data_IF_804194339496
#
_entry.id   IF_804194339496
#
_cell.length_a   1.000
_cell.length_b   1.000
_cell.length_c   1.000
_cell.angle_alpha   90.00
_cell.angle_beta   90.00
_cell.angle_gamma   90.00
#
_symmetry.space_group_name_H-M   'P 1'
#
loop_
_entity.id
_entity.type
_entity.pdbx_description
1 polymer ?
#
# COMPACT_ATOMS: atom_id res chain seq x y z
N UNK A 1 36.23 11.22 -5.21
CA UNK A 1 35.90 12.23 -6.29
C UNK A 1 34.67 11.26 -6.47
N UNK A 2 34.30 10.52 -7.39
CA UNK A 2 33.59 9.27 -7.30
C UNK A 2 32.35 8.99 -6.86
N UNK A 3 33.22 8.63 -5.74
CA UNK A 3 32.69 8.04 -4.64
C UNK A 3 31.70 8.87 -3.60
N UNK A 4 32.16 9.96 -3.68
CA UNK A 4 31.55 11.13 -2.98
C UNK A 4 30.74 11.47 -4.50
N UNK A 5 30.38 12.16 -5.20
CA UNK A 5 29.13 12.02 -6.34
C UNK A 5 28.40 10.97 -6.33
N UNK A 6 28.65 9.96 -6.00
CA UNK A 6 27.53 8.43 -5.88
C UNK A 6 26.82 8.65 -4.79
N UNK A 7 27.94 9.07 -3.41
CA UNK A 7 26.93 9.31 -2.47
C UNK A 7 25.92 10.06 -2.17
N UNK A 8 26.33 11.75 -2.71
CA UNK A 8 25.31 12.42 -2.50
C UNK A 8 23.89 12.34 -3.49
N UNK A 9 24.36 11.78 -4.23
CA UNK A 9 23.39 10.81 -5.45
C UNK A 9 22.35 9.77 -4.70
N UNK A 10 22.74 9.24 -4.10
CA UNK A 10 22.19 7.93 -3.58
C UNK A 10 21.58 8.72 -2.62
N UNK A 11 22.06 9.43 -2.03
CA UNK A 11 21.34 9.84 -0.64
C UNK A 11 19.65 10.54 -0.86
N UNK A 12 20.37 11.65 -1.87
CA UNK A 12 19.12 12.62 -2.34
C UNK A 12 17.97 11.80 -3.03
N UNK A 13 18.30 10.57 -3.99
CA UNK A 13 17.29 9.78 -4.33
C UNK A 13 16.69 8.73 -3.56
N UNK A 14 16.92 8.28 -2.08
CA UNK A 14 16.69 7.80 -1.14
C UNK A 14 15.87 8.88 -0.39
N UNK A 15 16.38 9.93 -0.56
CA UNK A 15 15.25 11.22 0.27
C UNK A 15 14.12 11.08 0.03
N UNK A 16 14.52 11.48 -1.49
CA UNK A 16 13.24 11.56 -2.20
C UNK A 16 11.94 10.35 -2.36
N UNK A 17 13.07 9.34 -2.15
CA UNK A 17 11.56 8.38 -2.79
C UNK A 17 10.95 7.80 -0.50
N UNK A 18 11.51 8.02 -0.37
CA UNK A 18 11.03 8.20 1.35
C UNK A 18 10.02 9.01 1.71
N UNK A 19 10.49 10.19 1.08
CA UNK A 19 9.07 11.22 0.89
C UNK A 19 7.62 10.81 0.21
N UNK A 20 8.37 10.44 -0.95
CA UNK A 20 7.14 10.17 -1.80
C UNK A 20 5.91 9.07 -1.10
N UNK A 21 7.15 7.78 -1.11
CA UNK A 21 6.44 7.00 0.35
C UNK A 21 5.86 7.36 1.87
N UNK A 22 6.25 8.20 2.35
CA UNK A 22 5.54 8.64 3.02
C UNK A 22 4.43 9.22 2.47
N UNK A 23 4.37 10.07 1.68
CA UNK A 23 2.41 11.01 1.46
C UNK A 23 1.84 9.49 0.79
N UNK A 24 2.48 8.51 0.04
CA UNK A 24 1.75 7.68 -0.80
C UNK A 24 0.99 7.04 0.58
N UNK A 25 1.55 6.37 1.81
CA UNK A 25 0.85 5.84 3.34
C UNK A 25 -0.17 7.12 3.99
N UNK A 26 0.47 8.20 3.88
CA UNK A 26 -0.41 9.21 4.90
C UNK A 26 -1.98 9.08 3.76
N UNK A 27 -1.91 8.59 2.19
CA UNK A 27 -2.99 8.98 1.57
C UNK A 27 -4.00 7.47 1.80
N UNK A 28 -2.82 6.54 2.70
CA UNK A 28 -4.09 5.00 2.89
C UNK A 28 -4.05 5.89 4.34
N UNK A 29 -4.08 6.22 5.35
CA UNK A 29 -4.43 6.77 6.19
C UNK A 29 -5.44 7.75 6.11
N UNK A 30 -5.32 8.65 5.01
CA UNK A 30 -6.44 9.72 5.21
C UNK A 30 -7.66 9.16 3.94
N UNK A 31 -8.06 7.92 3.59
CA UNK A 31 -8.54 6.82 3.08
C UNK A 31 -8.89 6.33 4.11
N UNK A 32 -8.69 5.73 4.77
CA UNK A 32 -9.14 5.08 6.45
C UNK A 32 -10.06 6.10 6.96
N UNK A 33 -10.00 7.44 7.15
CA UNK A 33 -10.57 8.21 7.97
C UNK A 33 -11.98 8.96 7.49
N UNK A 34 -11.78 8.62 5.46
CA UNK A 34 -12.75 9.00 4.79
C UNK A 34 -13.44 7.80 4.65
N UNK A 35 -13.28 6.52 4.74
CA UNK A 35 -13.76 5.17 4.81
C UNK A 35 -14.42 4.91 6.14
N UNK A 36 -13.75 5.07 7.56
CA UNK A 36 -14.40 4.50 8.62
C UNK A 36 -15.75 5.16 8.40
N UNK A 37 -16.18 6.42 9.19
CA UNK A 37 -17.81 6.61 9.33
C UNK A 37 -18.67 6.17 8.47
N UNK A 38 -18.40 5.11 7.38
CA UNK A 38 -19.12 4.79 6.16
C UNK A 38 -19.17 3.28 6.32
N UNK A 39 -18.45 2.45 6.98
CA UNK A 39 -18.19 1.14 7.11
C UNK A 39 -19.49 0.58 7.58
N UNK A 40 -20.20 -0.12 7.20
CA UNK A 40 -21.28 -1.50 7.73
C UNK A 40 -20.47 -2.39 7.90
N UNK A 41 -20.85 -2.81 8.94
CA UNK A 41 -19.71 -4.35 9.71
C UNK A 41 -21.08 -5.50 8.80
N UNK A 42 -22.42 -5.32 8.80
CA UNK A 42 -23.25 -6.62 7.96
C UNK A 42 -22.79 -6.86 6.49
N UNK A 43 -22.11 -6.11 5.71
CA UNK A 43 -21.09 -6.17 4.62
C UNK A 43 -19.89 -7.44 4.60
N UNK A 44 -19.61 -7.10 5.87
CA UNK A 44 -17.94 -8.17 6.15
C UNK A 44 -18.43 -9.43 6.46
N UNK A 45 -19.56 -9.06 7.94
CA UNK A 45 -19.93 -10.38 8.94
C UNK A 45 -21.58 -11.06 7.69
N UNK A 46 -21.20 -11.02 6.37
CA UNK A 46 -22.38 -11.49 5.71
C UNK A 46 -22.18 -13.07 5.76
N UNK A 47 -23.22 -13.96 6.14
CA UNK A 47 -23.25 -15.16 5.78
C UNK A 47 -23.68 -15.87 4.30
N UNK A 48 -22.58 -16.25 3.78
CA UNK A 48 -21.33 -17.33 4.56
C UNK A 48 -20.44 -16.12 4.94
N UNK A 49 -20.05 -16.36 5.79
CA UNK A 49 -18.25 -15.32 6.13
C UNK A 49 -17.49 -15.98 5.02
N UNK A 50 -17.30 -16.53 4.32
CA UNK A 50 -16.44 -17.52 3.07
C UNK A 50 -17.33 -17.80 2.21
N UNK A 51 -17.99 -17.47 1.43
CA UNK A 51 -18.47 -17.13 0.41
C UNK A 51 -18.10 -18.31 -0.53
N UNK A 52 -16.67 -18.27 -0.64
CA UNK A 52 -16.00 -18.98 -1.79
C UNK A 52 -15.09 -20.61 -1.15
N UNK A 53 -15.28 -20.47 0.11
CA UNK A 53 -14.72 -21.45 1.59
C UNK A 53 -13.50 -21.53 1.03
N UNK A 54 -13.00 -22.74 1.69
CA UNK A 54 -11.29 -22.53 1.83
C UNK A 54 -10.80 -22.36 0.38
N UNK A 55 -10.74 -22.96 -0.77
CA UNK A 55 -10.81 -22.73 -2.05
C UNK A 55 -10.50 -21.43 -2.51
N UNK A 56 -11.30 -20.13 -1.32
CA UNK A 56 -11.21 -18.21 -2.03
C UNK A 56 -9.76 -18.21 -1.31
N UNK A 57 -9.65 -18.80 0.13
CA UNK A 57 -9.08 -18.21 1.01
C UNK A 57 -7.67 -18.71 0.14
N UNK A 58 -6.96 -20.11 -0.36
CA UNK A 58 -6.18 -20.61 -1.03
C UNK A 58 -6.01 -19.80 -2.35
N UNK A 59 -6.66 -18.87 -2.99
CA UNK A 59 -6.97 -18.40 -4.55
C UNK A 59 -6.44 -16.80 -3.75
N UNK A 60 -6.67 -16.58 -2.74
CA UNK A 60 -6.09 -15.26 -2.41
C UNK A 60 -4.61 -15.06 -1.73
N UNK A 61 -4.33 -16.00 -1.40
CA UNK A 61 -2.92 -16.60 -1.27
C UNK A 61 -1.56 -15.91 -1.97
N UNK A 62 -1.77 -16.30 -3.25
CA UNK A 62 -1.03 -15.21 -4.58
C UNK A 62 -0.89 -13.73 -4.47
N UNK A 63 -2.11 -13.20 -4.73
CA UNK A 63 -2.28 -12.19 -4.13
C UNK A 63 -1.86 -11.25 -2.97
N UNK A 64 -1.72 -12.14 -1.84
CA UNK A 64 -1.67 -11.25 -0.76
C UNK A 64 0.08 -11.09 -0.33
N UNK A 65 0.88 -11.85 -0.73
CA UNK A 65 2.55 -12.36 -1.34
C UNK A 65 2.53 -11.03 -2.03
N UNK A 66 1.73 -10.61 -2.87
CA UNK A 66 1.93 -9.17 -3.83
C UNK A 66 2.00 -7.85 -2.96
N UNK A 67 1.18 -8.02 -1.74
CA UNK A 67 1.98 -6.78 -0.67
C UNK A 67 3.12 -6.47 -0.55
N UNK A 68 4.03 -7.59 -0.07
CA UNK A 68 5.54 -7.80 -0.03
C UNK A 68 6.46 -7.95 -0.98
N UNK A 69 5.92 -8.00 -2.02
CA UNK A 69 6.98 -7.64 -3.68
C UNK A 69 7.92 -6.51 -3.65
N UNK A 70 9.20 -6.79 -4.18
CA UNK A 70 10.36 -5.58 -3.96
C UNK A 70 10.90 -5.85 -2.49
N UNK A 71 10.78 -6.32 -1.10
CA UNK A 71 11.02 -6.01 -0.32
C UNK A 71 12.20 -6.65 0.18
N UNK A 72 12.48 -7.59 -1.09
CA UNK A 72 13.89 -8.23 -0.64
C UNK A 72 15.14 -7.09 -0.99
N UNK A 73 14.54 -6.05 -1.93
CA UNK A 73 15.62 -5.18 -2.76
C UNK A 73 16.28 -4.29 -1.33
N UNK A 74 15.53 -4.44 -0.35
CA UNK A 74 15.97 -3.52 0.74
C UNK A 74 17.20 -4.35 1.38
N UNK A 75 17.36 -5.53 1.35
CA UNK A 75 18.57 -6.37 1.70
C UNK A 75 20.09 -6.05 0.78
N UNK A 76 19.82 -5.76 -0.77
CA UNK A 76 20.68 -5.01 -1.39
C UNK A 76 21.08 -4.35 -1.74
N UNK A 77 21.18 -3.33 -0.45
CA UNK A 77 21.93 -2.20 0.02
C UNK A 77 22.24 -2.49 0.49
N UNK A 78 22.69 -3.97 1.32
CA UNK A 78 23.67 -4.25 2.51
C UNK A 78 25.03 -3.29 2.54
N UNK A 79 25.66 -3.66 1.65
CA UNK A 79 27.06 -2.39 1.04
C UNK A 79 27.16 -1.05 1.56
N UNK A 80 25.89 -0.29 1.72
CA UNK A 80 25.60 1.44 1.96
C UNK A 80 25.01 1.28 3.20
N UNK A 81 24.86 0.18 4.14
CA UNK A 81 24.17 0.12 5.50
C UNK A 81 25.28 0.29 6.54
N UNK A 82 25.00 1.26 7.66
CA UNK A 82 26.01 1.36 8.42
C UNK A 82 26.28 0.52 9.22
N UNK A 83 25.42 -0.30 9.75
CA UNK A 83 25.03 -1.19 10.30
C UNK A 83 24.51 -2.53 10.00
N UNK A 84 24.56 -3.85 8.71
CA UNK A 84 24.12 -4.06 8.09
C UNK A 84 23.04 -5.20 9.54
N UNK A 85 24.05 -6.03 9.97
CA UNK A 85 23.63 -6.92 10.98
C UNK A 85 22.72 -6.57 11.67
N UNK A 86 22.39 -5.28 11.98
CA UNK A 86 21.16 -4.51 13.26
C UNK A 86 19.95 -3.76 12.16
N UNK A 87 20.31 -3.35 10.82
CA UNK A 87 19.90 -2.29 10.59
C UNK A 87 19.52 -3.28 9.18
N UNK A 88 19.56 -4.44 8.67
CA UNK A 88 18.58 -5.27 7.61
C UNK A 88 17.25 -5.79 8.37
N UNK A 89 17.69 -6.59 9.86
CA UNK A 89 16.25 -6.94 10.44
C UNK A 89 15.53 -6.07 10.72
N UNK A 90 16.06 -4.57 10.92
CA UNK A 90 14.76 -3.36 11.32
C UNK A 90 14.49 -3.00 10.48
N UNK A 91 15.30 -3.13 8.94
CA UNK A 91 13.77 -2.76 7.74
C UNK A 91 12.99 -3.39 7.34
N UNK A 92 13.37 -4.66 7.35
CA UNK A 92 12.65 -5.79 7.03
C UNK A 92 11.55 -5.95 7.68
N UNK A 93 11.81 -5.98 9.06
CA UNK A 93 10.39 -6.05 10.18
C UNK A 93 9.85 -5.18 10.64
N UNK A 94 10.14 -3.42 10.07
CA UNK A 94 9.71 -2.39 10.17
C UNK A 94 8.28 -2.57 9.08
N UNK A 95 8.99 -2.72 7.97
CA UNK A 95 8.80 -2.41 6.45
C UNK A 95 7.32 -3.42 6.07
N UNK A 96 7.35 -5.01 6.88
CA UNK A 96 6.93 -5.98 6.68
C UNK A 96 5.42 -5.36 7.86
N UNK A 97 5.75 -4.70 8.77
CA UNK A 97 4.69 -4.78 9.61
C UNK A 97 3.85 -3.73 9.32
N UNK A 98 4.68 -2.51 8.37
CA UNK A 98 4.02 -1.33 8.20
C UNK A 98 3.11 -1.99 6.39
N UNK A 99 3.67 -2.83 5.80
CA UNK A 99 2.62 -3.03 5.00
C UNK A 99 1.40 -4.23 4.66
N UNK A 100 1.61 -5.22 6.33
CA UNK A 100 0.41 -5.62 6.66
C UNK A 100 -0.34 -5.09 7.12
N UNK A 101 -0.01 -3.78 8.08
CA UNK A 101 -1.06 -2.91 8.49
C UNK A 101 -2.00 -2.27 7.59
N UNK A 102 -0.95 -1.93 6.51
CA UNK A 102 -1.43 -0.64 5.40
C UNK A 102 -2.08 -1.77 4.74
N UNK A 103 -1.98 -3.07 4.37
CA UNK A 103 -3.21 -3.89 3.74
C UNK A 103 -4.42 -4.44 4.48
N UNK A 104 -3.84 -4.86 5.66
CA UNK A 104 -4.97 -5.39 6.38
C UNK A 104 -6.35 -4.38 6.84
N UNK A 105 -6.08 -3.25 6.79
CA UNK A 105 -7.22 -2.05 7.22
C UNK A 105 -7.42 -1.42 6.12
N UNK A 106 -6.67 -1.29 4.88
CA UNK A 106 -7.31 -0.74 3.48
C UNK A 106 -8.07 -1.96 3.07
N UNK A 107 -8.09 -3.10 2.85
CA UNK A 107 -8.36 -4.39 2.31
C UNK A 107 -9.69 -4.22 3.80
N UNK A 108 -9.84 -4.49 4.79
CA UNK A 108 -11.13 -4.57 5.89
C UNK A 108 -11.83 -3.29 5.59
N UNK A 109 -11.54 -2.12 5.45
CA UNK A 109 -12.18 -1.13 5.32
C UNK A 109 -13.38 -0.48 4.10
N UNK A 110 -12.17 -1.49 3.21
CA UNK A 110 -12.71 -0.84 1.72
C UNK A 110 -14.34 -2.40 1.06
N UNK A 111 -14.03 -3.45 1.90
CA UNK A 111 -15.14 -4.73 1.94
C UNK A 111 -16.29 -4.12 2.66
N UNK A 112 -16.04 -2.79 3.66
CA UNK A 112 -17.14 -2.13 4.46
C UNK A 112 -17.82 -1.03 3.67
N UNK A 113 -18.17 -0.59 2.75
CA UNK A 113 -17.74 0.29 2.03
C UNK A 113 -18.79 0.01 0.83
N UNK A 114 -19.49 -1.02 0.44
CA UNK A 114 -20.06 -1.29 -0.89
C UNK A 114 -19.97 -2.52 -1.55
N UNK A 115 -19.70 -2.55 -2.97
CA UNK A 115 -20.25 -3.84 -3.93
C UNK A 115 -18.64 -4.31 -4.15
N UNK A 116 -18.23 -5.24 -3.57
CA UNK A 116 -17.00 -5.66 -3.62
C UNK A 116 -16.89 -5.75 -4.83
N UNK A 117 -17.54 -6.77 -5.57
CA UNK A 117 -17.51 -7.27 -6.88
C UNK A 117 -17.32 -6.26 -8.03
N UNK A 118 -17.61 -4.86 -8.11
CA UNK A 118 -18.09 -3.71 -8.52
C UNK A 118 -16.39 -3.30 -8.43
N UNK A 119 -15.89 -3.25 -7.30
CA UNK A 119 -14.69 -3.02 -6.38
C UNK A 119 -13.53 -3.92 -6.97
N UNK A 120 -13.97 -5.04 -7.32
CA UNK A 120 -12.98 -6.03 -7.95
C UNK A 120 -12.43 -6.65 -9.21
N UNK A 121 -13.39 -5.36 -9.97
CA UNK A 121 -13.53 -5.04 -11.67
C UNK A 121 -12.60 -4.49 -11.97
N UNK A 122 -12.18 -3.58 -11.73
CA UNK A 122 -11.42 -2.29 -11.82
C UNK A 122 -9.56 -1.90 -11.28
N UNK A 123 -9.13 -1.15 -11.75
CA UNK A 123 -7.70 -0.97 -11.49
C UNK A 123 -7.50 -0.38 -10.53
N UNK A 124 -8.92 0.76 -10.09
CA UNK A 124 -8.50 1.51 -9.47
C UNK A 124 -9.50 1.50 -8.09
N UNK A 125 -9.49 0.65 -7.14
CA UNK A 125 -10.41 0.07 -6.23
C UNK A 125 -11.00 1.16 -5.39
N UNK A 126 -9.68 1.71 -4.81
CA UNK A 126 -9.91 2.79 -3.52
C UNK A 126 -10.68 4.22 -3.81
N UNK A 127 -10.85 4.88 -4.80
CA UNK A 127 -11.28 5.36 -5.16
C UNK A 127 -12.49 5.51 -5.74
N UNK A 128 -12.96 3.91 -6.18
CA UNK A 128 -14.35 3.49 -6.69
C UNK A 128 -15.45 3.59 -5.64
N UNK A 129 -14.26 2.82 -4.43
CA UNK A 129 -15.06 2.43 -3.33
C UNK A 129 -15.27 3.69 -2.25
N UNK A 130 -14.76 4.86 -2.84
CA UNK A 130 -15.18 6.14 -1.57
C UNK A 130 -16.05 6.52 -3.02
N UNK A 131 -16.23 6.86 -4.20
CA UNK A 131 -17.58 6.79 -4.75
C UNK A 131 -18.88 5.92 -4.60
N UNK A 132 -18.90 4.88 -4.03
CA UNK A 132 -20.11 4.70 -3.71
C UNK A 132 -20.32 5.02 -2.15
N UNK A 133 -20.14 5.41 -1.87
CA UNK A 133 -20.70 6.74 -0.24
C UNK A 133 -20.10 8.43 -0.84
N UNK A 134 -19.54 8.95 -1.18
CA UNK A 134 -19.40 10.12 -1.43
C UNK A 134 -19.77 10.96 -2.77
N UNK A 135 -20.36 9.48 -4.14
CA UNK A 135 -20.47 9.97 -5.19
C UNK A 135 -19.53 10.14 -5.73
N UNK A 136 -19.55 10.18 -7.32
CA UNK A 136 -18.49 10.33 -8.64
C UNK A 136 -18.29 12.09 -8.53
N UNK A 137 -17.09 11.93 -8.96
CA UNK A 137 -16.08 13.35 -8.66
C UNK A 137 -16.21 14.55 -7.91
N UNK A 138 -16.52 13.58 -6.24
CA UNK A 138 -16.27 14.12 -4.61
C UNK A 138 -14.93 14.23 -4.49
N UNK A 139 -14.93 15.39 -4.09
CA UNK A 139 -13.43 16.00 -3.40
C UNK A 139 -12.79 14.68 -2.55
N UNK A 140 -13.16 13.80 -2.36
CA UNK A 140 -12.56 12.98 -1.05
C UNK A 140 -12.06 12.02 -2.20
N UNK A 141 -12.58 11.12 -3.64
CA UNK A 141 -12.76 10.75 -4.45
C UNK A 141 -11.49 11.11 -5.33
N UNK A 142 -11.45 12.42 -5.67
CA UNK A 142 -10.51 13.23 -6.41
C UNK A 142 -8.80 13.08 -5.95
N UNK A 143 -8.94 13.69 -4.80
CA UNK A 143 -8.00 13.34 -3.56
C UNK A 143 -7.43 12.03 -3.39
N UNK A 144 -8.25 10.74 -3.89
CA UNK A 144 -7.41 9.88 -3.32
C UNK A 144 -7.07 9.32 -5.14
N UNK A 145 -7.29 9.63 -6.25
CA UNK A 145 -7.02 9.13 -6.82
C UNK A 145 -5.79 10.20 -7.47
N UNK A 146 -5.58 11.38 -6.64
CA UNK A 146 -4.46 12.05 -6.75
C UNK A 146 -3.75 11.70 -6.51
N UNK A 147 -3.44 10.98 -4.96
CA UNK A 147 -2.70 10.82 -3.69
C UNK A 147 -1.85 8.78 -4.56
N UNK A 148 -3.01 8.14 -5.21
CA UNK A 148 -2.96 6.94 -5.74
C UNK A 148 -1.85 7.51 -6.72
N UNK A 149 -1.92 8.09 -7.63
CA UNK A 149 -0.55 8.58 -8.72
C UNK A 149 0.74 8.67 -7.76
N UNK A 150 0.73 9.17 -6.82
CA UNK A 150 2.42 9.38 -6.05
C UNK A 150 2.40 7.72 -5.68
N UNK A 151 1.89 7.02 -4.86
CA UNK A 151 2.20 5.60 -4.86
C UNK A 151 3.07 5.00 -5.99
N UNK A 152 2.05 4.89 -6.88
CA UNK A 152 2.86 4.43 -7.88
C UNK A 152 3.96 4.37 -9.02
N UNK A 153 4.06 6.62 -8.42
CA UNK A 153 5.54 6.60 -8.92
C UNK A 153 6.53 6.39 -7.92
N UNK A 154 6.11 6.31 -6.40
CA UNK A 154 7.35 5.92 -5.71
C UNK A 154 7.23 4.64 -5.79
N UNK A 155 6.53 3.53 -5.91
CA UNK A 155 6.81 1.68 -6.39
C UNK A 155 7.57 1.93 -7.52
N UNK A 156 7.42 2.98 -8.37
CA UNK A 156 8.05 2.64 -9.70
C UNK A 156 9.91 3.17 -9.71
N UNK A 157 9.77 4.36 -8.92
CA UNK A 157 11.08 4.68 -8.43
C UNK A 157 12.07 3.55 -7.77
N UNK A 158 11.14 3.41 -7.07
CA UNK A 158 11.97 2.57 -5.48
C UNK A 158 12.26 1.24 -6.61
N UNK A 159 10.99 0.73 -7.21
CA UNK A 159 12.31 -0.92 -7.79
C UNK A 159 13.26 -0.41 -9.19
N UNK A 160 12.95 0.24 -9.47
CA UNK A 160 14.29 1.14 -10.04
C UNK A 160 15.65 1.05 -9.73
N UNK A 161 15.54 2.01 -8.48
CA UNK A 161 16.59 2.20 -7.29
C UNK A 161 17.06 1.43 -6.49
N UNK A 162 16.23 0.42 -6.62
CA UNK A 162 16.58 -0.62 -5.43
C UNK A 162 17.60 -1.93 -5.93
#
# INVERSE_FOLDING_TARGET
FFIFLNYLGMKTSATFELAVTVIALLGLVVYWFLAAPHFDPALVMSEPLLPNGFSGVMAAVPFAIWFYLAIEGGAMSAEEMVNPQKDIPKGFLSGMATLLVMAALTLFLTAGLGNVEAVSAVDFPLPLALASVYGDGSMPVLLMSGIGLFGLIASLHGIIVG
#
